data_IF_397642325990
#
_entry.id   IF_397642325990
#
_cell.length_a   1.000
_cell.length_b   1.000
_cell.length_c   1.000
_cell.angle_alpha   90.00
_cell.angle_beta   90.00
_cell.angle_gamma   90.00
#
_symmetry.space_group_name_H-M   'P 1'
#
loop_
_entity.id
_entity.type
_entity.pdbx_description
1 polymer ?
#
# COMPACT_ATOMS: atom_id res chain seq x y z
N UNK A 1 23.79 -14.83 -43.80
CA UNK A 1 22.58 -15.40 -42.97
C UNK A 1 22.78 -14.84 -41.33
N UNK A 2 22.86 -13.31 -41.20
CA UNK A 2 22.44 -12.69 -39.95
C UNK A 2 22.17 -13.38 -38.89
N UNK A 3 22.07 -13.48 -38.09
CA UNK A 3 21.18 -14.47 -36.79
C UNK A 3 21.09 -13.09 -36.27
N UNK A 4 19.97 -12.09 -36.25
CA UNK A 4 19.59 -11.35 -35.21
C UNK A 4 19.10 -11.88 -33.68
N UNK A 5 20.19 -11.89 -32.91
CA UNK A 5 19.85 -12.22 -31.61
C UNK A 5 18.46 -10.93 -31.15
N UNK A 6 17.40 -11.92 -30.89
CA UNK A 6 16.01 -11.37 -30.18
C UNK A 6 16.71 -11.04 -28.70
N UNK A 7 16.91 -10.01 -28.28
CA UNK A 7 17.08 -10.02 -27.09
C UNK A 7 15.71 -10.15 -26.47
N UNK A 8 15.55 -11.11 -25.78
CA UNK A 8 14.07 -11.03 -25.01
C UNK A 8 14.26 -9.84 -23.81
N UNK A 9 13.66 -8.92 -23.66
CA UNK A 9 13.60 -8.17 -22.87
C UNK A 9 12.76 -9.02 -21.23
N UNK A 10 13.20 -9.54 -20.31
CA UNK A 10 12.80 -9.61 -19.37
C UNK A 10 10.97 -8.74 -19.36
N UNK A 11 10.10 -9.90 -19.36
CA UNK A 11 8.84 -8.82 -18.78
C UNK A 11 8.72 -8.70 -17.39
N UNK A 12 9.05 -7.30 -17.13
CA UNK A 12 8.84 -6.83 -15.95
C UNK A 12 7.51 -6.93 -15.54
N UNK A 13 6.75 -7.74 -14.94
CA UNK A 13 5.73 -7.69 -14.43
C UNK A 13 5.91 -6.52 -13.89
N UNK A 14 4.70 -5.77 -14.53
CA UNK A 14 4.47 -4.36 -13.86
C UNK A 14 3.38 -4.66 -12.95
N UNK A 15 4.26 -4.55 -11.62
CA UNK A 15 3.10 -4.70 -10.34
C UNK A 15 2.52 -3.21 -10.12
N UNK A 16 1.23 -2.87 -10.16
CA UNK A 16 0.62 -1.99 -9.69
C UNK A 16 -0.20 -1.92 -8.57
N UNK A 17 0.59 -0.65 -7.01
CA UNK A 17 0.29 -0.36 -6.31
C UNK A 17 -0.96 0.69 -5.50
N UNK A 18 -2.20 0.34 -4.99
CA UNK A 18 -2.65 1.70 -4.43
C UNK A 18 -2.97 1.57 -3.19
N UNK A 19 -3.21 2.69 -2.68
CA UNK A 19 -3.16 2.61 -1.40
C UNK A 19 -4.18 2.86 -0.92
N UNK A 20 -4.92 2.02 -0.04
CA UNK A 20 -6.02 1.78 0.69
C UNK A 20 -6.83 2.81 1.91
N UNK A 21 -7.22 3.57 1.86
CA UNK A 21 -7.48 4.63 3.07
C UNK A 21 -8.92 4.59 3.84
N UNK A 22 -8.67 3.82 4.92
CA UNK A 22 -9.53 3.64 6.01
C UNK A 22 -10.21 4.37 6.92
N UNK A 23 -9.50 4.87 7.20
CA UNK A 23 -9.62 5.82 8.27
C UNK A 23 -11.30 6.26 8.31
N UNK A 24 -11.89 6.54 7.59
CA UNK A 24 -13.41 6.37 8.11
C UNK A 24 -13.91 5.37 8.28
N UNK A 25 -13.27 4.58 8.53
CA UNK A 25 -13.93 2.89 8.86
C UNK A 25 -13.48 2.48 10.56
N UNK A 26 -12.00 2.99 10.49
CA UNK A 26 -11.54 2.49 12.34
C UNK A 26 -11.95 3.60 13.16
N UNK A 27 -12.77 4.69 12.58
CA UNK A 27 -13.37 5.02 14.01
C UNK A 27 -14.84 4.53 14.78
N UNK A 28 -15.08 3.53 13.43
CA UNK A 28 -16.52 2.84 13.83
C UNK A 28 -16.50 1.09 14.18
N UNK A 29 -15.44 0.71 13.98
CA UNK A 29 -14.83 -0.77 13.88
C UNK A 29 -13.66 -0.93 14.11
N UNK A 30 -13.33 -2.38 14.76
CA UNK A 30 -11.91 -2.75 15.00
C UNK A 30 -11.35 -3.44 14.35
N UNK A 31 -10.50 -3.44 13.35
CA UNK A 31 -10.01 -4.45 12.69
C UNK A 31 -9.11 -5.44 12.74
N UNK A 32 -9.30 -6.51 13.09
CA UNK A 32 -7.99 -7.42 13.82
C UNK A 32 -7.23 -7.46 12.84
N UNK A 33 -5.41 -7.70 13.37
CA UNK A 33 -4.39 -7.71 12.51
C UNK A 33 -4.53 -9.19 12.26
N UNK A 34 -4.23 -9.26 10.62
CA UNK A 34 -4.45 -10.68 9.60
C UNK A 34 -5.88 -11.02 9.40
N UNK A 35 -6.59 -10.01 9.70
CA UNK A 35 -7.91 -10.29 9.14
C UNK A 35 -7.63 -10.58 7.85
N UNK A 36 -8.48 -11.90 7.38
CA UNK A 36 -9.20 -11.92 5.89
C UNK A 36 -9.86 -10.96 5.09
N UNK A 37 -9.31 -11.05 3.79
CA UNK A 37 -9.70 -10.05 2.79
C UNK A 37 -10.28 -10.44 2.01
N UNK A 38 -11.30 -10.06 1.44
CA UNK A 38 -11.46 -10.01 -0.47
C UNK A 38 -11.73 -8.34 -1.02
N UNK A 39 -10.74 -8.46 -2.50
CA UNK A 39 -11.46 -7.06 -2.50
C UNK A 39 -11.56 -7.20 -3.79
N UNK A 40 -12.69 -6.31 -4.68
CA UNK A 40 -13.07 -7.20 -6.18
C UNK A 40 -13.59 -5.37 -6.07
N UNK A 41 -13.78 -5.75 -7.51
CA UNK A 41 -14.18 -4.36 -8.67
C UNK A 41 -13.36 -3.40 -8.39
N UNK A 42 -11.94 -3.94 -8.76
CA UNK A 42 -10.94 -2.74 -8.69
C UNK A 42 -11.13 -2.11 -10.14
N UNK A 43 -11.53 -3.12 -10.85
CA UNK A 43 -11.69 -2.27 -12.23
C UNK A 43 -13.16 -1.30 -12.73
N UNK A 44 -14.05 -1.14 -11.57
CA UNK A 44 -15.27 -0.26 -11.26
C UNK A 44 -14.84 0.92 -10.87
N UNK A 45 -15.76 1.75 -10.90
CA UNK A 45 -15.79 3.07 -9.89
C UNK A 45 -15.80 2.30 -8.76
N UNK A 46 -16.38 1.63 -8.26
CA UNK A 46 -16.73 1.45 -6.59
C UNK A 46 -16.31 0.06 -6.17
N UNK A 47 -15.17 -0.24 -6.00
CA UNK A 47 -14.78 -1.52 -5.46
C UNK A 47 -15.03 -2.13 -4.41
N UNK A 48 -15.28 -3.31 -4.26
CA UNK A 48 -16.01 -3.82 -3.09
C UNK A 48 -14.66 -4.22 -2.05
N UNK A 49 -14.43 -4.28 -0.82
CA UNK A 49 -13.81 -4.83 0.53
C UNK A 49 -14.49 -5.30 1.27
N UNK A 50 -14.33 -6.42 1.22
CA UNK A 50 -15.31 -7.43 2.79
C UNK A 50 -13.85 -8.21 3.31
N UNK A 51 -14.17 -7.78 4.73
CA UNK A 51 -13.10 -8.12 5.77
C UNK A 51 -13.74 -9.51 6.69
N UNK A 52 -13.15 -10.25 6.75
CA UNK A 52 -13.31 -11.25 8.03
C UNK A 52 -15.07 -11.48 7.29
N UNK A 53 -15.31 -11.53 6.42
CA UNK A 53 -16.92 -11.84 6.26
C UNK A 53 -17.93 -11.05 6.72
N UNK A 54 -17.83 -10.37 7.41
CA UNK A 54 -18.44 -9.50 7.82
C UNK A 54 -18.90 -8.35 7.95
N UNK A 55 -17.46 -7.35 7.62
CA UNK A 55 -17.61 -5.83 7.40
C UNK A 55 -17.17 -5.49 5.98
N UNK A 56 -18.62 -5.18 5.23
CA UNK A 56 -18.40 -4.27 3.98
C UNK A 56 -18.52 -3.07 4.00
N UNK A 57 -17.09 -3.22 2.66
CA UNK A 57 -17.18 -1.23 2.47
C UNK A 57 -17.26 -0.93 0.80
N UNK A 58 -17.53 -0.11 1.17
CA UNK A 58 -17.51 0.49 -0.72
C UNK A 58 -15.94 1.44 -0.98
N UNK A 59 -15.63 1.46 -1.71
CA UNK A 59 -14.21 2.10 -2.30
C UNK A 59 -14.72 3.67 -3.33
N UNK A 60 -14.19 4.62 -2.90
CA UNK A 60 -14.29 5.11 -4.39
C UNK A 60 -12.90 6.20 -4.38
N UNK A 61 -12.49 5.87 -5.61
CA UNK A 61 -11.23 6.60 -6.59
C UNK A 61 -11.20 8.01 -5.56
N UNK A 62 -9.97 8.56 -5.10
CA UNK A 62 -9.96 9.93 -5.25
C UNK A 62 -8.32 10.30 -5.36
N UNK A 63 -7.99 11.05 -6.67
CA UNK A 63 -6.94 11.73 -6.99
C UNK A 63 -6.29 11.94 -5.67
N UNK A 64 -4.68 11.87 -5.97
CA UNK A 64 -4.09 12.80 -4.35
C UNK A 64 -3.64 13.93 -5.37
N UNK A 65 -3.43 14.99 -4.23
CA UNK A 65 -3.19 16.55 -4.57
C UNK A 65 -1.28 16.11 -4.17
N UNK A 66 -0.58 16.05 -5.42
CA UNK A 66 0.75 15.13 -5.08
C UNK A 66 1.10 13.82 -5.62
N UNK A 67 2.12 12.96 -5.25
CA UNK A 67 2.19 12.12 -5.37
C UNK A 67 3.16 11.60 -4.45
N UNK A 68 2.79 10.49 -3.88
CA UNK A 68 2.94 9.64 -2.51
C UNK A 68 3.95 8.18 -3.14
N UNK A 69 5.44 8.81 -2.68
CA UNK A 69 5.70 7.63 -2.56
C UNK A 69 6.03 6.76 -1.55
N UNK A 70 6.09 5.51 -1.76
CA UNK A 70 5.89 4.43 -0.78
C UNK A 70 7.66 3.37 -0.84
N UNK A 71 7.66 3.33 0.57
CA UNK A 71 8.84 2.83 0.83
C UNK A 71 8.51 1.52 1.74
N UNK A 72 9.72 -0.06 1.55
CA UNK A 72 9.29 -0.71 2.17
C UNK A 72 10.62 -0.95 3.02
N UNK A 73 10.44 -1.22 4.20
CA UNK A 73 11.70 -1.17 5.24
C UNK A 73 12.02 -2.81 5.11
N UNK A 74 13.32 -3.02 5.13
CA UNK A 74 14.01 -4.21 5.17
C UNK A 74 15.05 -4.45 6.38
N UNK A 75 14.98 -5.61 7.38
CA UNK A 75 16.09 -5.37 8.39
C UNK A 75 17.66 -5.89 7.58
N UNK A 76 18.07 -5.00 7.24
CA UNK A 76 19.12 -5.10 6.48
C UNK A 76 20.59 -4.99 7.80
N UNK A 77 21.38 -5.86 7.47
CA UNK A 77 22.35 -6.16 8.18
C UNK A 77 22.90 -4.66 7.86
N UNK A 78 23.92 -4.27 9.57
CA UNK A 78 24.50 -3.09 9.41
C UNK A 78 24.85 -3.10 8.33
N UNK A 79 24.92 -2.27 7.87
CA UNK A 79 25.95 -1.27 6.35
C UNK A 79 27.16 -0.81 7.36
N UNK A 80 28.26 -1.55 7.74
CA UNK A 80 29.20 -0.81 7.46
C UNK A 80 29.18 0.45 6.26
N UNK A 81 29.32 1.52 6.66
CA UNK A 81 29.59 3.01 6.26
C UNK A 81 30.67 2.77 5.39
N UNK A 82 31.38 1.87 4.50
CA UNK A 82 32.43 2.08 3.36
C UNK A 82 32.53 3.38 2.66
N UNK A 83 32.33 4.52 3.35
CA UNK A 83 32.75 6.03 2.97
C UNK A 83 33.96 5.36 2.41
N UNK A 84 33.67 5.87 0.92
CA UNK A 84 34.75 6.31 -0.53
C UNK A 84 36.19 6.41 0.18
N UNK A 85 36.92 5.31 0.46
CA UNK A 85 38.19 6.06 0.91
C UNK A 85 39.00 6.92 -0.15
N UNK A 86 38.97 8.35 0.05
CA UNK A 86 40.51 9.23 0.27
C UNK A 86 39.78 10.20 1.00
N UNK A 87 40.66 10.50 2.05
CA UNK A 87 40.85 11.66 2.44
C UNK A 87 41.82 11.36 3.46
N UNK A 88 43.62 11.47 3.55
CA UNK A 88 44.23 10.87 5.07
C UNK A 88 44.45 12.23 5.55
N UNK A 89 44.30 11.34 6.85
CA UNK A 89 44.82 12.32 8.28
C UNK A 89 43.73 12.85 9.16
N UNK A 90 43.32 12.15 10.16
CA UNK A 90 43.80 12.54 11.71
C UNK A 90 42.61 11.39 12.49
N UNK A 91 43.73 10.91 13.12
CA UNK A 91 43.50 9.17 14.19
C UNK A 91 42.27 9.77 15.30
N UNK A 92 41.41 10.02 15.27
CA UNK A 92 40.31 9.36 16.36
C UNK A 92 39.62 9.34 16.29
N UNK A 93 39.84 7.62 17.36
CA UNK A 93 38.94 6.23 17.84
C UNK A 93 37.72 7.05 17.76
N UNK A 94 36.53 6.69 17.31
CA UNK A 94 35.46 6.51 17.79
C UNK A 94 35.05 5.53 19.02
N UNK A 95 34.77 6.40 20.07
CA UNK A 95 34.39 5.66 21.32
C UNK A 95 33.22 4.91 20.72
N UNK A 96 32.91 3.73 20.90
CA UNK A 96 31.73 2.99 20.34
C UNK A 96 30.51 3.07 21.65
N UNK A 97 29.91 3.93 21.30
CA UNK A 97 28.54 4.33 21.72
C UNK A 97 27.71 2.93 21.68
N UNK A 98 27.68 1.86 22.88
CA UNK A 98 27.12 0.67 22.64
C UNK A 98 25.48 1.11 22.70
N UNK A 99 24.77 2.25 22.14
CA UNK A 99 23.14 2.55 21.48
C UNK A 99 23.15 3.21 20.16
N UNK A 100 23.72 2.73 19.40
CA UNK A 100 23.25 2.41 17.86
C UNK A 100 22.63 1.20 17.59
N UNK A 101 21.43 1.80 17.45
CA UNK A 101 20.39 1.06 16.40
C UNK A 101 20.47 0.69 15.13
N UNK A 102 20.48 -0.24 15.08
CA UNK A 102 21.26 -0.38 13.71
C UNK A 102 20.42 0.18 12.60
N UNK A 103 21.22 0.70 11.21
CA UNK A 103 20.71 1.70 10.31
C UNK A 103 19.50 1.01 9.50
N UNK A 104 18.02 1.12 9.54
CA UNK A 104 17.48 0.50 8.68
C UNK A 104 17.68 0.70 7.13
N UNK A 105 17.26 -0.17 6.55
CA UNK A 105 17.48 0.09 5.37
C UNK A 105 16.12 -0.26 4.40
N UNK A 106 15.78 0.90 3.74
CA UNK A 106 14.51 1.42 3.00
C UNK A 106 14.76 0.98 1.84
N UNK A 107 13.87 0.44 1.10
CA UNK A 107 13.80 0.58 -0.89
C UNK A 107 12.62 1.05 -0.93
N UNK A 108 12.38 1.61 -2.22
CA UNK A 108 11.34 2.58 -3.08
C UNK A 108 10.39 1.43 -3.24
N UNK A 109 9.26 1.20 -3.36
CA UNK A 109 8.04 0.22 -3.76
C UNK A 109 7.65 0.72 -4.75
N UNK A 110 6.51 1.97 -4.86
CA UNK A 110 5.93 2.78 -5.44
C UNK A 110 5.89 4.14 -5.64
N UNK A 111 5.14 4.95 -6.59
CA UNK A 111 4.56 6.58 -6.81
C UNK A 111 3.57 6.32 -7.03
N UNK A 112 2.23 6.85 -5.83
CA UNK A 112 1.45 6.71 -6.05
C UNK A 112 0.53 8.18 -6.12
N UNK A 113 -0.45 7.80 -6.98
CA UNK A 113 -1.43 9.38 -7.47
C UNK A 113 -2.40 9.34 -7.42
N UNK A 114 -3.08 8.04 -6.79
CA UNK A 114 -4.59 7.72 -6.74
C UNK A 114 -4.90 6.90 -5.22
N UNK A 115 -5.62 6.91 -4.03
CA UNK A 115 -5.96 6.40 -3.38
C UNK A 115 -7.52 5.56 -3.34
N UNK A 116 -7.75 4.86 -2.52
CA UNK A 116 -9.01 4.02 -3.03
C UNK A 116 -9.63 3.97 -1.56
N UNK A 117 -10.52 5.04 -1.81
CA UNK A 117 -11.06 5.43 0.27
C UNK A 117 -12.64 4.58 0.49
N UNK A 118 -12.38 4.12 1.59
CA UNK A 118 -13.63 3.50 2.19
C UNK A 118 -14.46 3.57 2.94
N UNK A 119 -15.88 3.53 2.61
CA UNK A 119 -16.52 4.00 3.91
C UNK A 119 -17.74 2.63 4.22
N UNK A 120 -18.40 2.51 5.17
CA UNK A 120 -18.99 1.41 5.16
C UNK A 120 -20.31 1.65 4.03
N UNK A 121 -20.75 0.41 3.58
CA UNK A 121 -21.22 0.27 3.10
C UNK A 121 -22.85 -0.07 3.66
N UNK A 122 -23.99 1.26 3.85
CA UNK A 122 -25.29 1.04 4.14
C UNK A 122 -26.18 0.29 3.09
N UNK A 123 -27.03 -0.56 3.41
CA UNK A 123 -27.86 -0.89 2.81
C UNK A 123 -29.18 0.39 3.12
N UNK A 124 -29.23 1.02 2.00
CA UNK A 124 -30.73 1.66 2.21
C UNK A 124 -31.57 0.38 2.19
N UNK A 125 -32.33 -0.07 3.21
CA UNK A 125 -33.65 -0.37 3.47
C UNK A 125 -35.01 0.20 1.96
N UNK A 126 -35.04 -0.45 0.79
CA UNK A 126 -36.14 0.08 0.18
C UNK A 126 -36.97 -0.22 1.26
N UNK A 127 -37.72 0.88 1.85
CA UNK A 127 -39.26 0.10 2.64
C UNK A 127 -40.16 -0.23 0.73
N UNK A 128 -40.51 -1.29 0.64
CA UNK A 128 -41.37 -1.52 -0.18
C UNK A 128 -42.86 -1.57 0.41
N UNK A 129 -43.42 -0.37 0.45
CA UNK A 129 -44.62 -0.20 0.95
C UNK A 129 -45.26 -0.49 -0.22
N UNK A 130 -45.86 -2.24 -0.03
CA UNK A 130 -46.86 -2.84 -1.04
C UNK A 130 -48.09 -2.70 -0.44
N UNK A 131 -48.83 -2.15 -0.94
CA UNK A 131 -50.65 -2.31 -0.81
C UNK A 131 -51.56 -1.76 -0.21
N UNK A 132 -52.20 -1.29 -0.26
CA UNK A 132 -53.65 -1.71 -0.16
C UNK A 132 -54.75 -0.84 -1.67
N UNK A 133 -54.99 -1.35 -2.52
CA UNK A 133 -56.71 -1.06 -2.87
C UNK A 133 -57.58 -0.41 -2.17
N UNK A 134 -58.13 0.97 -2.66
CA UNK A 134 -59.76 0.62 -2.91
C UNK A 134 -60.29 1.58 -4.03
N UNK A 135 -61.35 1.09 -4.41
CA UNK A 135 -61.59 1.11 -5.65
C UNK A 135 -62.45 2.62 -5.85
#
# INVERSE_FOLDING_TARGET
MEATDMKTNPVEDDEEYVLLDLNGVCSHVDIPANAPYDLSGLDTQNPILVIDNKLKLIGEYQETIGTCFVFSESDGAPVLHEEMRASEANIEKPTADANQASPRQVKPIASLHKILKFRLLTEEKTDSDGFNGKN
#
